data_IF_265918049185
#
_entry.id   IF_265918049185
#
_cell.length_a   1.000
_cell.length_b   1.000
_cell.length_c   1.000
_cell.angle_alpha   90.00
_cell.angle_beta   90.00
_cell.angle_gamma   90.00
#
_symmetry.space_group_name_H-M   'P 1'
#
loop_
_entity.id
_entity.type
_entity.pdbx_description
1 polymer ?
#
# COMPACT_ATOMS: atom_id res chain seq x y z
N UNK A 1 -38.21 33.64 -19.42
CA UNK A 1 -37.53 32.63 -19.83
C UNK A 1 -36.37 32.00 -19.01
N UNK A 2 -35.79 31.53 -18.24
CA UNK A 2 -35.01 31.13 -17.75
C UNK A 2 -34.73 29.53 -16.85
N UNK A 3 -34.88 28.67 -17.72
CA UNK A 3 -34.65 27.30 -16.52
C UNK A 3 -33.42 27.44 -16.54
N UNK A 4 -32.44 27.47 -14.89
CA UNK A 4 -31.52 27.02 -14.27
C UNK A 4 -31.56 25.52 -14.47
N UNK A 5 -30.63 24.97 -15.87
CA UNK A 5 -30.17 23.45 -15.55
C UNK A 5 -29.69 23.51 -14.78
N UNK A 6 -29.98 22.64 -13.61
CA UNK A 6 -29.31 21.75 -12.83
C UNK A 6 -28.62 20.96 -13.67
N UNK A 7 -26.80 21.23 -13.69
CA UNK A 7 -26.09 20.12 -14.10
C UNK A 7 -26.14 18.85 -13.12
N UNK A 8 -26.99 17.78 -13.26
CA UNK A 8 -26.73 17.06 -12.69
C UNK A 8 -25.35 16.25 -12.53
N UNK A 9 -24.47 16.50 -11.88
CA UNK A 9 -23.49 15.76 -11.58
C UNK A 9 -23.40 14.39 -11.15
N UNK A 10 -23.70 13.45 -12.16
CA UNK A 10 -23.20 11.90 -12.04
C UNK A 10 -22.25 11.71 -11.15
N UNK A 11 -22.15 11.61 -10.26
CA UNK A 11 -21.43 10.81 -9.37
C UNK A 11 -22.13 9.44 -9.46
N UNK A 12 -22.03 8.67 -10.24
CA UNK A 12 -22.09 7.28 -10.48
C UNK A 12 -20.71 7.09 -9.49
N UNK A 13 -21.29 6.81 -8.07
CA UNK A 13 -20.50 6.46 -7.19
C UNK A 13 -19.38 5.00 -7.69
N UNK A 14 -18.31 5.24 -8.23
CA UNK A 14 -17.55 4.84 -9.00
C UNK A 14 -16.78 3.60 -7.63
N UNK A 15 -16.79 2.52 -7.14
CA UNK A 15 -16.21 1.87 -6.33
C UNK A 15 -15.07 1.13 -7.30
N UNK A 16 -13.44 1.52 -6.79
CA UNK A 16 -12.44 1.17 -7.18
C UNK A 16 -12.27 -0.27 -6.96
N UNK A 17 -11.79 -0.81 -8.21
CA UNK A 17 -11.83 -2.16 -8.32
C UNK A 17 -10.34 -2.65 -7.08
N UNK A 18 -9.89 -1.95 -6.44
CA UNK A 18 -9.00 -2.36 -5.13
C UNK A 18 -8.99 -1.15 -4.68
N UNK A 19 -8.71 -1.38 -2.81
CA UNK A 19 -8.48 -0.58 -2.28
C UNK A 19 -7.44 -0.92 -1.47
N UNK A 20 -6.83 0.05 -0.74
CA UNK A 20 -5.00 -0.16 0.15
C UNK A 20 -5.47 0.46 1.26
N UNK A 21 -5.29 -0.12 2.14
CA UNK A 21 -5.28 0.23 3.59
C UNK A 21 -4.22 -0.05 4.37
N UNK A 22 -4.09 0.86 5.95
CA UNK A 22 -2.83 0.33 6.44
C UNK A 22 -1.47 1.69 5.87
N UNK A 23 -0.43 0.99 6.55
CA UNK A 23 0.72 1.72 6.17
C UNK A 23 2.04 0.55 5.65
N UNK A 24 2.25 1.47 4.48
CA UNK A 24 3.50 0.68 3.84
C UNK A 24 5.02 0.61 4.82
N UNK A 25 5.20 2.15 5.54
CA UNK A 25 6.05 2.41 6.54
C UNK A 25 6.30 1.26 6.94
N UNK A 26 4.97 0.62 7.87
CA UNK A 26 5.14 -0.02 8.95
C UNK A 26 4.87 -1.28 8.66
N UNK A 27 4.93 -1.53 7.32
CA UNK A 27 4.28 -3.10 6.48
C UNK A 27 3.25 -3.74 6.97
N UNK A 28 2.19 -3.12 7.31
CA UNK A 28 1.12 -3.28 7.48
C UNK A 28 -0.22 -3.15 6.59
N UNK A 29 0.31 -3.09 4.89
CA UNK A 29 -0.56 -2.82 4.23
C UNK A 29 -1.71 -4.04 4.06
N UNK A 30 -2.97 -4.01 3.59
CA UNK A 30 -3.83 -4.80 3.28
C UNK A 30 -4.33 -4.02 1.58
N UNK A 31 -3.98 -4.99 0.75
CA UNK A 31 -5.00 -4.99 -0.86
C UNK A 31 -6.43 -5.43 -0.44
N UNK A 32 -7.31 -5.10 -0.97
CA UNK A 32 -8.20 -5.09 -1.22
C UNK A 32 -8.91 -5.05 -2.74
N UNK A 33 -10.00 -6.15 -3.44
CA UNK A 33 -10.77 -5.58 -4.24
C UNK A 33 -12.10 -5.02 -3.95
N UNK A 34 -12.40 -4.81 -5.02
CA UNK A 34 -13.81 -3.88 -4.91
C UNK A 34 -15.46 -4.46 -3.56
N UNK A 35 -14.91 -5.83 -3.82
CA UNK A 35 -16.05 -6.51 -2.51
C UNK A 35 -15.63 -6.08 -1.31
N UNK A 36 -14.10 -6.08 -0.64
CA UNK A 36 -13.64 -5.66 0.59
C UNK A 36 -12.48 -6.77 0.94
N UNK A 37 -13.09 -8.01 -0.13
CA UNK A 37 -12.31 -9.05 0.29
C UNK A 37 -10.22 -8.71 0.22
N UNK A 38 -9.51 -9.19 0.89
CA UNK A 38 -8.07 -9.38 0.82
C UNK A 38 -7.38 -10.18 -0.29
N UNK A 39 -7.29 -9.66 -1.04
CA UNK A 39 -6.27 -10.28 -1.79
C UNK A 39 -5.15 -10.62 -2.07
N UNK A 40 -4.33 -9.75 -0.83
CA UNK A 40 -2.96 -9.25 -0.68
C UNK A 40 -2.58 -8.96 0.58
N UNK A 41 -1.71 -9.00 0.93
CA UNK A 41 -1.29 -8.64 2.36
C UNK A 41 0.28 -8.27 2.72
N UNK A 42 0.48 -7.14 3.21
CA UNK A 42 2.34 -6.65 3.51
C UNK A 42 2.78 -6.46 4.82
N UNK A 43 3.45 -7.27 5.25
CA UNK A 43 3.55 -7.63 7.25
C UNK A 43 5.74 -7.41 6.78
N UNK A 44 5.76 -7.07 8.28
CA UNK A 44 7.17 -6.96 8.59
C UNK A 44 7.77 -8.41 8.29
N UNK A 45 8.79 -8.83 7.68
CA UNK A 45 9.53 -9.92 7.75
C UNK A 45 10.83 -9.75 8.87
N UNK A 46 10.02 -10.46 9.80
CA UNK A 46 11.39 -10.80 11.35
C UNK A 46 12.32 -11.68 10.62
N UNK A 47 13.16 -11.15 10.29
CA UNK A 47 14.71 -11.75 9.78
C UNK A 47 15.07 -11.86 11.58
N UNK A 48 15.40 -13.46 11.21
CA UNK A 48 16.39 -13.63 12.53
C UNK A 48 16.97 -13.12 13.38
N UNK A 49 17.40 -12.39 14.44
CA UNK A 49 18.12 -11.30 14.79
C UNK A 49 19.52 -11.49 15.25
N UNK A 50 20.38 -12.40 14.21
CA UNK A 50 21.86 -12.34 14.06
C UNK A 50 22.77 -11.65 12.79
N UNK A 51 21.94 -11.05 11.77
CA UNK A 51 22.70 -10.93 10.76
C UNK A 51 22.62 -9.59 9.93
N UNK A 52 21.46 -9.24 10.69
CA UNK A 52 20.95 -7.58 9.34
C UNK A 52 21.27 -6.42 10.23
N UNK A 53 21.72 -5.56 9.89
CA UNK A 53 21.97 -4.15 10.56
C UNK A 53 20.44 -3.83 10.02
N UNK A 54 19.86 -3.12 10.98
CA UNK A 54 18.44 -2.16 11.46
C UNK A 54 18.03 -1.28 10.37
N UNK A 55 18.99 -0.96 9.68
CA UNK A 55 18.99 -0.18 8.31
C UNK A 55 18.41 -1.62 6.83
N UNK A 56 18.72 -2.63 7.10
CA UNK A 56 18.18 -3.87 6.20
C UNK A 56 16.86 -4.46 6.43
N UNK A 57 16.55 -4.94 8.06
CA UNK A 57 15.21 -5.20 8.37
C UNK A 57 14.17 -4.52 8.34
N UNK A 58 14.38 -2.84 8.06
CA UNK A 58 13.47 -2.22 7.14
C UNK A 58 13.01 -2.36 6.13
N UNK A 59 13.87 -2.74 4.89
CA UNK A 59 13.68 -2.62 3.46
C UNK A 59 13.20 -4.22 2.79
N UNK A 60 12.82 -5.08 4.48
CA UNK A 60 12.60 -6.16 3.89
C UNK A 60 11.41 -6.76 4.45
N UNK A 61 10.42 -7.37 3.85
CA UNK A 61 9.35 -7.42 4.02
C UNK A 61 8.15 -8.85 3.41
N UNK A 62 7.53 -9.17 4.11
CA UNK A 62 6.53 -10.64 3.02
C UNK A 62 5.36 -9.95 2.53
N UNK A 63 5.23 -10.47 1.25
CA UNK A 63 4.33 -10.40 0.73
C UNK A 63 3.30 -11.23 0.27
N UNK A 64 1.88 -11.33 1.45
CA UNK A 64 1.01 -12.90 0.96
C UNK A 64 0.17 -12.40 -0.36
N UNK A 65 -0.25 -12.94 -1.40
CA UNK A 65 -0.87 -13.08 -2.03
C UNK A 65 -1.94 -14.45 -2.78
N UNK A 66 -3.29 -13.86 -2.30
CA UNK A 66 -4.58 -14.77 -2.51
C UNK A 66 -3.79 -15.77 -4.15
N UNK A 67 -4.18 -16.98 -3.77
CA UNK A 67 -4.80 -17.90 -5.09
C UNK A 67 -5.35 -17.27 -6.03
N UNK A 68 -4.98 -17.51 -7.31
CA UNK A 68 -5.57 -16.87 -8.49
C UNK A 68 -6.04 -15.08 -8.66
N UNK A 69 -4.95 -14.31 -7.81
CA UNK A 69 -5.01 -13.17 -7.73
C UNK A 69 -3.82 -12.94 -9.23
N UNK A 70 -3.70 -11.74 -9.34
CA UNK A 70 -2.80 -11.26 -10.55
C UNK A 70 -1.26 -11.17 -9.67
N UNK A 71 -0.65 -11.41 -9.20
CA UNK A 71 0.84 -11.16 -9.00
C UNK A 71 1.51 -9.87 -9.90
N UNK A 72 1.50 -9.83 -11.03
CA UNK A 72 1.85 -8.76 -11.36
C UNK A 72 0.71 -7.15 -10.98
N UNK A 73 0.14 -7.36 -10.99
CA UNK A 73 -0.86 -6.49 -10.62
C UNK A 73 -0.55 -5.76 -8.95
N UNK A 74 -0.36 -7.32 -8.30
CA UNK A 74 -0.11 -6.75 -7.11
C UNK A 74 1.93 -6.15 -6.42
N UNK A 75 2.16 -6.76 -7.38
CA UNK A 75 3.84 -6.01 -7.28
C UNK A 75 3.73 -4.46 -8.05
N UNK A 76 2.96 -4.02 -8.86
CA UNK A 76 2.50 -2.78 -9.55
C UNK A 76 2.27 -1.83 -8.39
N UNK A 77 1.06 -2.49 -7.24
CA UNK A 77 1.10 -1.93 -6.61
C UNK A 77 2.23 -1.41 -5.22
N UNK A 78 2.77 -2.60 -5.03
CA UNK A 78 4.18 -2.78 -4.00
C UNK A 78 4.71 -1.80 -4.58
N UNK A 79 5.34 -1.41 -5.88
CA UNK A 79 5.94 -0.47 -6.62
C UNK A 79 5.70 1.16 -6.58
N UNK A 80 4.62 1.15 -6.77
CA UNK A 80 3.51 2.16 -6.53
C UNK A 80 4.29 3.01 -4.71
N UNK A 81 3.90 2.14 -4.07
CA UNK A 81 3.67 2.44 -2.78
C UNK A 81 5.05 2.58 -2.19
N UNK A 82 6.16 1.88 -2.69
CA UNK A 82 7.43 2.27 -2.66
C UNK A 82 7.96 3.76 -3.10
N UNK A 83 7.38 4.11 -4.02
CA UNK A 83 7.94 5.38 -4.40
C UNK A 83 7.26 6.43 -3.77
N UNK A 84 5.87 6.35 -3.42
CA UNK A 84 5.05 7.10 -3.06
C UNK A 84 5.04 7.40 -1.54
N UNK A 85 6.07 6.51 -0.71
CA UNK A 85 6.03 6.32 0.63
C UNK A 85 7.69 6.41 0.97
N UNK A 86 8.87 6.73 0.01
CA UNK A 86 10.13 6.59 -0.25
C UNK A 86 10.07 8.39 0.70
N UNK A 87 11.40 7.99 1.64
CA UNK A 87 11.83 8.84 2.30
C UNK A 87 13.53 9.46 1.65
N UNK A 88 13.84 10.39 2.26
CA UNK A 88 15.22 10.68 1.93
C UNK A 88 15.57 9.78 3.48
N UNK A 89 16.63 9.21 3.38
CA UNK A 89 17.44 8.61 5.05
C UNK A 89 17.67 10.14 5.56
N UNK A 90 17.27 10.16 7.21
CA UNK A 90 17.56 10.62 8.07
C UNK A 90 17.97 9.68 9.21
N UNK A 91 19.30 9.98 8.89
CA UNK A 91 20.30 9.25 10.10
C UNK A 91 19.44 10.00 11.37
N UNK A 92 18.97 9.20 12.47
CA UNK A 92 18.79 9.41 13.54
C UNK A 92 20.04 9.91 14.21
N UNK A 93 20.30 10.94 14.46
CA UNK A 93 21.33 11.84 15.24
C UNK A 93 20.91 11.96 16.41
N UNK A 94 21.27 10.87 17.80
CA UNK A 94 21.18 11.18 18.68
C UNK A 94 21.62 12.39 19.21
N UNK A 95 20.92 13.59 19.82
CA UNK A 95 21.48 14.50 20.25
C UNK A 95 22.00 14.24 21.67
N UNK A 96 23.20 14.07 22.00
CA UNK A 96 24.01 14.17 23.16
C UNK A 96 23.43 15.18 24.48
#
# INVERSE_FOLDING_TARGET
MSGCTHASSDRTGHVPAFSIEGSFKRRSCKIRNSGGEEVARITRKKAGAASLSLTLAEDVFSLEVQPNVDCAMIMAFVIVLDRICWKPYTPMICSS
#
